data_IF_973058322348
#
_entry.id   IF_973058322348
#
_cell.length_a   1.000
_cell.length_b   1.000
_cell.length_c   1.000
_cell.angle_alpha   90.00
_cell.angle_beta   90.00
_cell.angle_gamma   90.00
#
_symmetry.space_group_name_H-M   'P 1'
#
loop_
_entity.id
_entity.type
_entity.pdbx_description
1 polymer ?
#
# COMPACT_ATOMS: atom_id res chain seq x y z
N UNK A 1 4.69 23.91 35.69
CA UNK A 1 3.77 22.66 34.22
C UNK A 1 5.15 22.69 33.30
N UNK A 2 5.81 23.45 33.35
CA UNK A 2 6.72 23.48 32.23
C UNK A 2 8.27 22.25 32.45
N UNK A 3 8.36 22.47 33.42
CA UNK A 3 10.02 21.84 34.56
C UNK A 3 8.99 20.49 34.73
N UNK A 4 7.83 20.00 34.81
CA UNK A 4 7.41 18.60 35.22
C UNK A 4 7.70 18.10 33.58
N UNK A 5 7.11 18.84 32.43
CA UNK A 5 7.65 18.15 31.24
C UNK A 5 8.79 17.80 30.75
N UNK A 6 9.66 18.52 31.07
CA UNK A 6 11.20 18.55 31.24
C UNK A 6 11.90 17.12 32.04
N UNK A 7 11.11 17.22 33.15
CA UNK A 7 11.39 16.17 33.91
C UNK A 7 11.39 14.74 33.57
N UNK A 8 10.10 14.64 32.73
CA UNK A 8 9.60 13.30 32.43
C UNK A 8 9.79 13.02 31.01
N UNK A 9 10.66 14.13 30.44
CA UNK A 9 11.42 13.52 29.05
C UNK A 9 9.86 13.18 28.08
N UNK A 10 8.92 14.02 27.98
CA UNK A 10 7.86 14.42 27.30
C UNK A 10 8.13 14.48 25.98
N UNK A 11 8.34 14.02 24.99
CA UNK A 11 8.69 14.40 23.40
C UNK A 11 7.68 14.11 22.72
N UNK A 12 7.42 15.62 21.85
CA UNK A 12 6.24 15.64 21.46
C UNK A 12 6.05 14.99 20.19
N UNK A 13 5.15 14.27 19.93
CA UNK A 13 5.16 12.67 18.54
C UNK A 13 4.25 13.73 17.94
N UNK A 14 4.57 13.97 16.38
CA UNK A 14 3.48 13.67 15.66
C UNK A 14 2.87 12.50 14.99
N UNK A 15 1.67 12.50 13.90
CA UNK A 15 1.18 11.28 13.97
C UNK A 15 1.28 11.11 12.38
N UNK A 16 2.09 10.52 11.68
CA UNK A 16 1.80 10.14 10.37
C UNK A 16 1.09 9.05 10.09
N UNK A 17 0.10 9.26 9.79
CA UNK A 17 -0.72 8.14 8.69
C UNK A 17 -0.77 7.69 7.51
N UNK A 18 -0.53 6.66 6.75
CA UNK A 18 -0.25 6.02 5.84
C UNK A 18 -1.71 4.91 5.06
N UNK A 19 -2.67 5.62 4.65
CA UNK A 19 -3.46 4.37 4.24
C UNK A 19 -3.17 3.67 3.40
N UNK A 20 -3.77 2.68 3.76
CA UNK A 20 -4.43 1.31 2.85
C UNK A 20 -4.34 2.13 0.97
N UNK A 21 -3.63 1.43 -0.03
CA UNK A 21 -3.44 1.78 -1.50
C UNK A 21 -2.87 2.96 -1.95
N UNK A 22 -2.31 3.46 -0.75
CA UNK A 22 -1.49 4.75 -1.25
C UNK A 22 -0.53 4.29 -2.39
N UNK A 23 -0.19 5.21 -3.58
CA UNK A 23 0.60 4.68 -4.59
C UNK A 23 2.33 5.67 -3.56
N UNK A 24 3.34 5.23 -4.00
CA UNK A 24 4.49 6.04 -3.61
C UNK A 24 4.85 7.44 -4.17
N UNK A 25 3.60 8.05 -5.28
CA UNK A 25 3.32 8.90 -5.60
C UNK A 25 2.68 9.93 -4.55
N UNK A 26 1.67 9.04 -3.96
CA UNK A 26 0.70 10.34 -2.67
C UNK A 26 1.15 9.55 -1.99
N UNK A 27 2.27 9.27 -1.26
CA UNK A 27 3.16 9.03 -0.44
C UNK A 27 3.89 9.83 0.21
N UNK A 28 5.15 10.20 -1.29
CA UNK A 28 5.93 10.74 -1.71
C UNK A 28 4.89 12.57 -1.35
N UNK A 29 4.08 12.68 -2.00
CA UNK A 29 3.29 14.00 -1.73
C UNK A 29 2.86 14.06 -0.21
N UNK A 30 2.10 13.17 0.33
CA UNK A 30 1.75 13.51 1.89
C UNK A 30 2.86 13.75 2.73
N UNK A 31 4.06 13.03 2.68
CA UNK A 31 5.34 13.14 3.56
C UNK A 31 5.96 14.58 3.32
N UNK A 32 5.94 15.15 2.02
CA UNK A 32 6.56 16.42 1.56
C UNK A 32 5.80 17.79 2.81
N UNK A 33 4.49 17.37 3.35
CA UNK A 33 3.94 18.11 4.30
C UNK A 33 4.89 18.48 5.51
N UNK A 34 5.77 17.22 5.72
CA UNK A 34 6.42 17.09 7.33
C UNK A 34 7.92 17.28 6.87
N UNK A 35 8.49 16.74 5.88
CA UNK A 35 9.83 17.01 5.38
C UNK A 35 10.30 17.62 4.11
N UNK A 36 11.06 18.55 3.87
CA UNK A 36 11.49 19.64 3.04
C UNK A 36 12.03 18.73 1.73
N UNK A 37 12.85 17.84 2.04
CA UNK A 37 13.51 16.70 1.60
C UNK A 37 12.68 15.07 1.66
N UNK A 38 13.01 14.39 0.77
CA UNK A 38 12.75 12.90 0.39
C UNK A 38 13.91 12.21 0.51
N UNK A 39 14.92 12.35 1.44
CA UNK A 39 16.17 11.47 0.84
C UNK A 39 15.98 10.34 1.01
N UNK A 40 16.45 9.23 -0.27
CA UNK A 40 16.48 8.06 -0.31
C UNK A 40 15.17 7.41 -0.67
N UNK A 41 14.27 8.15 -1.31
CA UNK A 41 12.62 7.92 -1.44
C UNK A 41 12.53 6.78 -2.31
N UNK A 42 13.42 7.29 -3.55
CA UNK A 42 13.33 6.73 -5.19
C UNK A 42 13.83 5.31 -4.85
N UNK A 43 14.84 4.78 -3.54
CA UNK A 43 15.29 3.58 -3.42
C UNK A 43 13.78 2.76 -3.17
N UNK A 44 12.70 3.21 -2.99
CA UNK A 44 12.03 2.08 -2.64
C UNK A 44 10.05 1.77 -4.26
N UNK A 45 10.38 0.57 -4.17
CA UNK A 45 9.36 0.30 -5.13
C UNK A 45 7.41 0.31 -4.06
N UNK A 46 6.90 0.31 -5.55
CA UNK A 46 5.53 0.30 -4.67
C UNK A 46 5.48 -1.16 -3.89
N UNK A 47 4.45 -0.55 -3.00
CA UNK A 47 4.07 -1.72 -1.75
C UNK A 47 5.15 -1.64 -0.62
N UNK A 48 6.58 -1.12 -0.83
CA UNK A 48 7.41 -0.87 0.24
C UNK A 48 7.23 -0.60 1.37
N UNK A 49 5.95 0.45 1.52
CA UNK A 49 6.04 0.60 2.53
C UNK A 49 4.33 0.25 3.28
N UNK A 50 4.50 -0.22 4.69
CA UNK A 50 3.46 -0.86 5.65
C UNK A 50 2.19 0.11 5.50
N UNK A 51 1.30 0.38 5.58
CA UNK A 51 -0.02 0.77 5.54
C UNK A 51 -0.28 1.11 6.76
N UNK A 52 -0.26 2.07 7.85
CA UNK A 52 0.38 2.33 9.68
C UNK A 52 0.48 3.33 10.10
N UNK A 53 -0.61 3.99 11.39
CA UNK A 53 0.15 5.20 12.01
C UNK A 53 1.39 5.03 12.02
N UNK A 54 2.36 5.82 12.15
CA UNK A 54 3.61 6.08 12.69
C UNK A 54 3.80 7.21 13.42
N UNK A 55 4.52 6.87 14.41
CA UNK A 55 4.49 8.09 15.41
C UNK A 55 6.30 8.87 15.53
N UNK A 56 6.45 9.93 15.60
CA UNK A 56 7.47 10.85 15.20
C UNK A 56 8.02 11.59 16.11
N UNK A 57 9.16 11.78 16.35
CA UNK A 57 9.50 13.35 17.37
C UNK A 57 9.92 14.31 16.35
N UNK A 58 9.92 15.60 16.66
CA UNK A 58 10.72 16.46 15.56
C UNK A 58 11.66 16.45 14.79
N UNK A 59 12.67 15.45 15.70
CA UNK A 59 14.14 15.23 14.87
C UNK A 59 14.64 13.99 14.24
N UNK A 60 13.18 13.02 14.35
CA UNK A 60 13.18 12.24 13.35
C UNK A 60 13.67 12.32 11.66
N UNK A 61 14.63 12.08 11.79
CA UNK A 61 14.77 11.73 9.64
C UNK A 61 13.89 11.18 9.00
N UNK A 62 13.99 11.65 8.11
CA UNK A 62 13.24 11.39 6.80
C UNK A 62 13.39 9.55 6.77
N UNK A 63 15.15 9.52 6.48
CA UNK A 63 15.33 8.23 6.19
C UNK A 63 14.74 7.12 7.37
N UNK A 64 15.17 7.41 8.95
CA UNK A 64 14.29 7.04 9.84
C UNK A 64 13.26 6.02 9.57
N UNK A 65 12.19 7.10 9.43
CA UNK A 65 10.74 6.88 9.34
C UNK A 65 10.65 5.95 7.98
N UNK A 66 11.17 5.83 6.47
CA UNK A 66 11.19 5.50 5.36
C UNK A 66 11.36 4.02 5.89
N UNK A 67 12.57 3.76 6.63
CA UNK A 67 13.37 2.47 7.25
C UNK A 67 12.51 2.01 8.03
N UNK A 68 11.71 2.57 8.89
CA UNK A 68 10.92 1.93 9.68
C UNK A 68 9.48 1.36 8.87
N UNK A 69 9.13 2.28 8.04
CA UNK A 69 7.67 1.82 7.06
C UNK A 69 7.58 0.38 6.56
N UNK A 70 9.27 0.45 5.72
CA UNK A 70 9.59 -0.66 5.14
C UNK A 70 10.08 -1.71 5.63
N UNK A 71 11.08 -2.03 6.79
CA UNK A 71 11.17 -2.76 7.69
C UNK A 71 9.37 -3.82 7.97
N UNK A 72 8.67 -2.38 8.36
CA UNK A 72 7.54 -3.27 9.06
C UNK A 72 6.79 -3.90 7.79
N UNK A 73 6.81 -3.33 6.64
CA UNK A 73 6.32 -4.18 5.36
C UNK A 73 7.01 -5.48 5.18
N UNK A 74 8.13 -5.47 5.53
CA UNK A 74 8.68 -7.02 5.40
C UNK A 74 8.48 -7.85 6.25
N UNK A 75 8.46 -7.66 7.99
CA UNK A 75 7.96 -8.18 8.69
C UNK A 75 6.74 -8.78 8.37
N UNK A 76 5.70 -8.04 8.12
CA UNK A 76 3.93 -8.71 7.84
C UNK A 76 3.94 -9.14 7.11
N UNK A 77 4.47 -8.67 5.74
CA UNK A 77 3.97 -9.42 4.50
C UNK A 77 4.51 -10.89 4.53
N UNK A 78 6.08 -10.67 4.50
CA UNK A 78 6.15 -12.11 5.35
C UNK A 78 5.68 -13.38 6.09
N UNK A 79 5.25 -12.66 7.40
CA UNK A 79 5.05 -13.35 8.29
C UNK A 79 3.85 -14.06 7.98
N UNK A 80 2.72 -13.27 7.15
CA UNK A 80 1.35 -13.52 6.36
C UNK A 80 1.51 -14.63 5.23
N UNK A 81 2.69 -14.37 4.70
CA UNK A 81 2.73 -15.27 3.50
C UNK A 81 3.06 -16.49 3.82
N UNK A 82 3.82 -16.90 4.74
CA UNK A 82 4.70 -18.20 5.92
C UNK A 82 3.06 -18.53 6.37
N UNK A 83 2.43 -17.84 6.96
CA UNK A 83 1.42 -18.27 7.26
C UNK A 83 0.38 -18.90 6.81
N UNK A 84 0.02 -18.78 5.51
CA UNK A 84 -0.97 -18.77 4.63
C UNK A 84 -0.64 -19.83 2.98
N UNK A 85 0.51 -19.57 3.30
CA UNK A 85 1.56 -20.06 1.60
C UNK A 85 0.87 -21.39 1.08
N UNK A 86 0.38 -22.54 1.97
CA UNK A 86 0.43 -23.65 1.79
C UNK A 86 -1.27 -23.61 0.90
N UNK A 87 -2.12 -22.46 1.29
CA UNK A 87 -3.58 -22.32 1.16
C UNK A 87 -3.18 -21.30 -0.17
N UNK A 88 -2.46 -20.66 -0.51
CA UNK A 88 -2.54 -20.49 -1.84
C UNK A 88 -1.53 -20.06 -3.11
N UNK A 89 -0.18 -21.25 -2.57
CA UNK A 89 1.16 -21.48 -3.31
C UNK A 89 0.72 -21.89 -4.90
N UNK A 90 -0.44 -21.98 -4.85
CA UNK A 90 -0.94 -22.96 -6.09
C UNK A 90 -1.46 -22.22 -7.26
N UNK A 91 -1.78 -20.87 -6.68
CA UNK A 91 -2.21 -19.52 -7.54
C UNK A 91 -1.22 -18.30 -7.14
N UNK A 92 -1.23 -18.29 -6.41
CA UNK A 92 0.22 -16.95 -6.03
C UNK A 92 1.45 -17.39 -5.46
N UNK A 93 2.84 -17.78 -6.29
CA UNK A 93 3.87 -17.89 -6.32
C UNK A 93 4.61 -17.53 -4.96
N UNK A 94 4.42 -15.84 -4.85
CA UNK A 94 5.10 -15.67 -3.97
C UNK A 94 4.61 -14.51 -3.46
N UNK A 95 5.26 -13.53 -2.19
CA UNK A 95 4.67 -12.68 -1.55
C UNK A 95 4.04 -11.48 -1.75
N UNK A 96 5.21 -10.69 -2.93
CA UNK A 96 4.55 -9.72 -4.28
C UNK A 96 2.94 -10.24 -4.80
N UNK A 97 3.17 -11.31 -5.53
CA UNK A 97 1.55 -11.45 -6.18
C UNK A 97 0.62 -11.69 -5.28
N UNK A 98 0.73 -12.01 -3.82
CA UNK A 98 -0.49 -11.70 -2.80
C UNK A 98 -0.32 -10.56 -2.37
N UNK A 99 0.94 -9.61 -2.05
CA UNK A 99 0.25 -8.19 -1.87
C UNK A 99 -0.78 -7.61 -2.99
N UNK A 100 0.24 -7.65 -4.43
CA UNK A 100 -0.68 -7.36 -5.93
C UNK A 100 -2.12 -7.49 -5.66
N UNK A 101 -2.62 -8.70 -5.41
CA UNK A 101 -3.57 -9.32 -5.54
C UNK A 101 -4.90 -8.51 -3.83
N UNK A 102 -3.70 -8.22 -3.24
CA UNK A 102 -4.70 -7.57 -2.17
C UNK A 102 -4.69 -6.18 -2.09
N UNK A 103 -3.74 -5.31 -2.77
CA UNK A 103 -3.86 -4.31 -3.29
C UNK A 103 -5.41 -3.95 -4.29
N UNK A 104 -5.56 -5.03 -4.87
CA UNK A 104 -6.47 -4.63 -6.23
C UNK A 104 -8.03 -5.04 -5.35
N UNK A 105 -8.15 -5.90 -4.43
CA UNK A 105 -9.49 -6.63 -3.48
C UNK A 105 -9.97 -5.01 -2.64
N UNK A 106 -8.99 -4.97 -2.22
CA UNK A 106 -8.74 -3.32 -1.39
C UNK A 106 -9.26 -2.16 -2.17
N UNK A 107 -8.43 -2.23 -3.04
CA UNK A 107 -9.24 -1.05 -4.12
C UNK A 107 -10.54 -0.97 -4.74
N UNK A 108 -11.08 -2.44 -4.92
CA UNK A 108 -12.47 -2.49 -5.44
C UNK A 108 -13.60 -2.95 -4.47
N UNK A 109 -13.12 -3.19 -2.93
CA UNK A 109 -14.49 -3.35 -2.33
C UNK A 109 -14.51 -1.91 -1.44
N UNK A 110 -15.81 -2.35 -1.40
CA UNK A 110 -16.16 -1.09 -0.41
C UNK A 110 -16.99 -1.16 1.17
N UNK A 111 -17.43 -2.20 1.30
CA UNK A 111 -17.14 -2.86 2.25
C UNK A 111 -16.38 -3.95 2.84
N UNK A 112 -15.79 -3.81 4.18
CA UNK A 112 -14.95 -5.26 4.83
C UNK A 112 -14.88 -6.66 4.43
N UNK A 113 -16.34 -6.78 4.73
CA UNK A 113 -17.20 -8.13 4.34
C UNK A 113 -17.31 -8.42 3.19
N UNK A 114 -16.79 -7.81 1.92
CA UNK A 114 -16.88 -8.06 0.35
C UNK A 114 -15.64 -8.31 0.40
N UNK A 115 -14.56 -8.19 0.90
CA UNK A 115 -13.13 -8.23 0.22
C UNK A 115 -12.34 -10.15 0.20
N UNK A 116 -13.45 -10.47 0.88
CA UNK A 116 -13.27 -12.17 1.15
C UNK A 116 -13.98 -12.61 -0.37
N UNK A 117 -15.27 -12.44 -0.81
CA UNK A 117 -15.75 -12.64 -1.76
C UNK A 117 -14.97 -12.17 -3.03
N UNK A 118 -14.84 -11.01 -2.91
CA UNK A 118 -14.15 -10.72 -3.59
C UNK A 118 -12.47 -11.28 -4.37
N UNK A 119 -11.78 -11.16 -3.39
CA UNK A 119 -10.71 -12.20 -3.18
C UNK A 119 -10.91 -13.88 -3.79
N UNK A 120 -12.38 -14.29 -3.08
CA UNK A 120 -12.12 -15.65 -3.91
C UNK A 120 -12.73 -15.66 -5.28
N UNK A 121 -13.43 -14.31 -6.16
CA UNK A 121 -13.48 -14.24 -7.61
C UNK A 121 -12.34 -13.91 -7.96
N UNK A 122 -11.51 -12.98 -7.63
CA UNK A 122 -10.52 -13.00 -7.90
C UNK A 122 -9.28 -14.39 -8.58
N UNK A 123 -9.09 -15.20 -7.28
CA UNK A 123 -8.37 -16.12 -7.04
C UNK A 123 -8.84 -17.28 -8.15
N UNK A 124 -10.44 -17.62 -8.19
CA UNK A 124 -11.02 -18.24 -9.13
C UNK A 124 -10.36 -18.22 -10.60
N UNK A 125 -10.50 -16.75 -10.69
CA UNK A 125 -10.34 -16.29 -12.42
C UNK A 125 -8.72 -16.65 -12.43
N UNK A 126 -7.43 -16.33 -11.28
CA UNK A 126 -6.64 -16.44 -11.51
C UNK A 126 -6.17 -18.23 -11.79
N UNK A 127 -6.88 -18.92 -11.26
CA UNK A 127 -6.86 -20.65 -11.50
C UNK A 127 -7.30 -20.95 -12.77
N UNK A 128 -8.52 -20.40 -12.97
CA UNK A 128 -8.77 -20.90 -14.69
C UNK A 128 -7.90 -20.17 -15.97
N UNK A 129 -7.17 -19.68 -15.62
CA UNK A 129 -5.92 -18.49 -16.78
C UNK A 129 -7.11 -17.41 -17.05
N UNK A 130 -7.86 -16.68 -16.34
CA UNK A 130 -9.10 -15.57 -16.67
C UNK A 130 -8.37 -14.77 -16.11
N UNK A 131 -8.19 -13.34 -17.35
CA UNK A 131 -7.96 -11.83 -16.36
C UNK A 131 -8.68 -11.51 -15.43
N UNK A 132 -8.37 -10.57 -14.68
CA UNK A 132 -9.04 -9.98 -13.43
C UNK A 132 -10.25 -8.98 -13.48
N UNK A 133 -10.30 -8.32 -14.80
CA UNK A 133 -10.80 -7.38 -15.38
C UNK A 133 -11.37 -6.53 -14.08
N UNK A 134 -10.70 -5.39 -13.41
CA UNK A 134 -11.19 -4.92 -12.56
C UNK A 134 -10.50 -3.57 -12.67
N UNK A 135 -11.00 -2.47 -12.51
CA UNK A 135 -11.16 -1.09 -13.07
C UNK A 135 -9.94 -0.35 -11.93
N UNK A 136 -9.82 -0.86 -10.80
CA UNK A 136 -8.40 -0.28 -10.01
C UNK A 136 -7.13 -0.69 -10.69
N UNK A 137 -7.38 -1.86 -11.90
CA UNK A 137 -6.55 -2.21 -12.15
C UNK A 137 -5.89 -1.27 -13.54
N UNK A 138 -6.80 -0.68 -14.55
CA UNK A 138 -7.02 0.34 -15.35
C UNK A 138 -6.52 1.81 -14.76
N UNK A 139 -7.13 2.11 -14.29
CA UNK A 139 -7.19 3.47 -13.07
C UNK A 139 -5.39 3.53 -12.89
N UNK A 140 -5.24 2.57 -12.14
CA UNK A 140 -3.53 2.66 -11.70
C UNK A 140 -2.61 2.56 -13.40
N UNK A 141 -2.86 1.70 -14.05
CA UNK A 141 -2.21 1.70 -15.61
C UNK A 141 -2.22 3.16 -16.26
N UNK A 142 -2.93 4.06 -16.27
CA UNK A 142 -3.35 4.98 -16.69
C UNK A 142 -3.02 6.48 -15.85
N UNK A 143 -2.93 6.75 -14.36
CA UNK A 143 -2.69 7.49 -13.39
C UNK A 143 -1.58 7.06 -12.52
N UNK A 144 -0.69 6.28 -12.58
CA UNK A 144 -0.05 5.46 -11.96
C UNK A 144 -0.52 5.50 -10.15
N UNK A 145 -2.26 6.07 -9.91
CA UNK A 145 -2.80 5.89 -8.53
C UNK A 145 -4.09 5.48 -8.74
N UNK A 146 -4.61 4.38 -7.53
CA UNK A 146 -6.03 4.58 -7.77
C UNK A 146 -7.09 5.13 -7.53
N UNK A 147 -6.76 6.50 -7.00
CA UNK A 147 -7.72 7.29 -6.80
C UNK A 147 -8.24 8.51 -7.75
N UNK A 148 -7.90 8.39 -8.85
CA UNK A 148 -7.57 10.03 -9.44
C UNK A 148 -8.96 9.75 -10.85
N UNK A 149 -9.39 9.13 -10.63
CA UNK A 149 -10.43 8.86 -11.70
C UNK A 149 -12.06 8.44 -11.18
N UNK A 150 -13.02 9.56 -11.39
CA UNK A 150 -14.25 8.70 -10.91
C UNK A 150 -14.94 8.03 -11.65
N UNK A 151 -14.76 8.09 -13.02
CA UNK A 151 -15.16 7.21 -13.83
C UNK A 151 -14.56 6.58 -15.44
N UNK A 152 -14.38 5.02 -15.49
CA UNK A 152 -13.22 5.08 -17.06
C UNK A 152 -14.51 5.23 -18.46
N UNK A 153 -14.06 5.72 -19.17
CA UNK A 153 -14.35 5.39 -20.52
C UNK A 153 -13.86 4.17 -21.64
N UNK A 154 -15.12 4.23 -22.49
CA UNK A 154 -14.76 2.63 -23.15
C UNK A 154 -13.50 2.53 -23.91
N UNK A 155 -12.68 3.99 -24.17
CA UNK A 155 -11.63 3.83 -24.62
C UNK A 155 -10.14 3.75 -23.68
N UNK A 156 -11.00 3.88 -22.32
CA UNK A 156 -9.72 3.66 -21.18
C UNK A 156 -9.81 2.43 -20.75
N UNK A 157 -10.87 1.79 -21.21
CA UNK A 157 -10.81 0.16 -21.14
C UNK A 157 -9.80 -0.85 -22.19
N UNK A 158 -10.31 -0.12 -23.19
CA UNK A 158 -9.73 -0.26 -24.74
C UNK A 158 -8.18 -0.35 -24.73
N UNK A 159 -7.10 0.83 -24.19
CA UNK A 159 -5.97 1.28 -23.75
C UNK A 159 -5.46 -0.14 -23.81
N UNK A 160 -4.39 -0.84 -24.09
CA UNK A 160 -3.50 -1.53 -24.10
C UNK A 160 -2.64 -1.23 -22.99
N UNK A 161 -2.07 -1.81 -21.70
CA UNK A 161 -1.08 -1.31 -20.68
C UNK A 161 -0.90 -2.84 -20.38
N UNK A 162 0.40 -2.85 -19.49
CA UNK A 162 0.78 -3.66 -18.90
C UNK A 162 -0.13 -4.08 -17.68
N UNK A 163 -1.52 -3.96 -17.25
CA UNK A 163 -2.02 -3.51 -16.30
C UNK A 163 -3.24 -3.60 -16.25
N UNK A 164 -3.70 -4.13 -17.85
CA UNK A 164 -5.18 -4.34 -18.17
C UNK A 164 -5.14 -6.17 -18.83
#
# INVERSE_FOLDING_TARGET
MILKKLYMNEVKLYKILIPECYSNKQIKSYLLRYFTKLESFEKFQEGDFFPSTYYISKDTKITTLLNMMHVKAQEEYSQLYRKYKNNISTILKNEKEVLILASIVESEAKLKEEKQKIAAVFLNRLKIGMKLQSDPTVIYGINKTVHKKNSLSKNDLLTKHNWN
#
